data_IF_356517526065
#
_entry.id   IF_356517526065
#
_cell.length_a   1.000
_cell.length_b   1.000
_cell.length_c   1.000
_cell.angle_alpha   90.00
_cell.angle_beta   90.00
_cell.angle_gamma   90.00
#
_symmetry.space_group_name_H-M   'P 1'
#
loop_
_entity.id
_entity.type
_entity.pdbx_description
1 polymer ?
#
# COMPACT_ATOMS: atom_id res chain seq x y z
N UNK A 1 -0.62 19.92 13.21
CA UNK A 1 -1.51 19.83 11.88
C UNK A 1 -1.81 18.68 12.00
N UNK A 2 -3.51 18.90 12.27
CA UNK A 2 -4.28 17.96 12.50
C UNK A 2 -4.51 17.54 10.90
N UNK A 3 -4.52 16.34 10.60
CA UNK A 3 -5.27 15.84 9.39
C UNK A 3 -6.27 15.14 9.28
N UNK A 4 -7.47 15.87 9.49
CA UNK A 4 -8.98 15.54 9.48
C UNK A 4 -9.42 14.23 8.49
N UNK A 5 -9.15 13.52 8.81
CA UNK A 5 -9.80 12.38 7.65
C UNK A 5 -11.53 12.19 8.35
N UNK A 6 -12.11 13.18 7.19
CA UNK A 6 -13.49 12.87 7.51
C UNK A 6 -14.26 11.79 6.85
N UNK A 7 -14.58 10.67 7.82
CA UNK A 7 -15.70 9.81 6.98
C UNK A 7 -16.82 10.25 6.45
N UNK A 8 -16.80 9.96 5.24
CA UNK A 8 -17.92 10.58 4.60
C UNK A 8 -19.06 9.08 4.50
N UNK A 9 -19.50 9.09 5.47
CA UNK A 9 -20.87 8.13 5.57
C UNK A 9 -21.42 8.24 4.19
N UNK A 10 -22.09 7.06 3.85
CA UNK A 10 -22.91 6.63 3.09
C UNK A 10 -23.15 6.73 1.25
N UNK A 11 -21.60 6.45 0.39
CA UNK A 11 -22.32 5.76 -0.95
C UNK A 11 -22.71 4.67 -0.98
N UNK A 12 -23.46 4.29 -1.35
CA UNK A 12 -23.31 2.57 -1.39
C UNK A 12 -22.63 2.56 -2.73
N UNK A 13 -21.47 1.57 -2.93
CA UNK A 13 -20.84 1.07 -4.00
C UNK A 13 -22.07 0.15 -4.78
N UNK A 14 -22.63 0.79 -5.15
CA UNK A 14 -23.19 -0.15 -6.72
C UNK A 14 -22.33 -1.59 -7.50
N UNK A 15 -22.03 -2.97 -6.71
CA UNK A 15 -21.74 -4.09 -7.74
C UNK A 15 -20.29 -4.28 -7.41
N UNK A 16 -20.00 -4.02 -6.71
CA UNK A 16 -18.27 -4.44 -6.50
C UNK A 16 -17.58 -6.07 -6.11
N UNK A 17 -18.37 -6.31 -7.64
CA UNK A 17 -17.93 -7.97 -7.73
C UNK A 17 -16.78 -8.34 -8.55
N UNK A 18 -15.90 -7.50 -8.03
CA UNK A 18 -14.72 -7.08 -8.89
C UNK A 18 -13.14 -6.53 -8.34
N UNK A 19 -13.41 -6.44 -7.54
CA UNK A 19 -12.62 -5.90 -6.63
C UNK A 19 -12.74 -6.58 -5.13
N UNK A 20 -11.73 -7.60 -5.03
CA UNK A 20 -12.86 -8.66 -3.87
C UNK A 20 -12.01 -7.15 -2.16
N UNK A 21 -11.81 -6.60 -2.31
CA UNK A 21 -11.49 -5.90 -1.48
C UNK A 21 -10.93 -4.35 -1.21
N UNK A 22 -12.19 -4.08 -1.78
CA UNK A 22 -12.77 -2.92 -1.62
C UNK A 22 -12.70 -2.46 0.47
N UNK A 23 -11.73 -2.33 0.96
CA UNK A 23 -11.25 -1.68 2.37
C UNK A 23 -10.60 -0.36 1.92
N UNK A 24 -11.23 0.47 1.68
CA UNK A 24 -10.93 2.25 2.29
C UNK A 24 -9.49 2.70 1.60
N UNK A 25 -10.02 2.77 -0.16
CA UNK A 25 -9.23 3.53 -0.62
C UNK A 25 -10.26 3.89 -2.07
N UNK A 26 -10.64 4.94 -2.14
CA UNK A 26 -11.58 5.62 -3.13
C UNK A 26 -11.15 5.25 -4.49
N UNK A 27 -11.37 3.80 -4.74
CA UNK A 27 -11.43 3.36 -6.07
C UNK A 27 -12.17 4.45 -7.58
N UNK A 28 -11.51 4.82 -7.98
CA UNK A 28 -12.15 5.58 -9.20
C UNK A 28 -12.68 4.87 -9.84
N UNK A 29 -13.86 5.06 -10.42
CA UNK A 29 -14.90 4.64 -10.87
C UNK A 29 -14.22 4.01 -12.23
N UNK A 30 -14.27 2.56 -12.28
CA UNK A 30 -13.53 2.33 -14.02
C UNK A 30 -12.28 1.72 -13.96
N UNK A 31 -11.46 2.06 -12.53
CA UNK A 31 -9.99 2.00 -12.36
C UNK A 31 -10.16 0.79 -11.33
N UNK A 32 -9.01 -0.12 -11.56
CA UNK A 32 -8.46 -1.45 -11.16
C UNK A 32 -6.86 -0.69 -10.39
N UNK A 33 -6.74 -1.47 -9.19
CA UNK A 33 -5.31 -1.83 -8.24
C UNK A 33 -4.34 -1.86 -9.12
N UNK A 34 -3.45 -1.55 -9.80
CA UNK A 34 -2.08 -2.81 -10.30
C UNK A 34 -0.99 -2.35 -9.66
N UNK A 35 -0.19 -3.07 -9.19
CA UNK A 35 1.34 -3.14 -8.60
C UNK A 35 1.82 -3.59 -9.74
N UNK A 36 2.99 -2.38 -10.15
CA UNK A 36 4.18 -2.83 -10.99
C UNK A 36 5.57 -3.17 -9.84
N UNK A 37 6.10 -4.18 -10.62
CA UNK A 37 7.47 -4.65 -10.22
C UNK A 37 8.70 -4.37 -10.90
N UNK A 38 9.43 -3.29 -10.49
CA UNK A 38 10.57 -3.01 -11.49
C UNK A 38 12.28 -2.98 -11.01
N UNK A 39 12.74 -4.02 -11.49
CA UNK A 39 14.56 -4.28 -11.08
C UNK A 39 14.88 -2.84 -11.95
N UNK A 40 16.30 -2.35 -11.46
CA UNK A 40 16.70 -1.52 -12.12
C UNK A 40 18.23 -1.52 -11.57
N UNK A 41 19.48 -1.28 -12.26
CA UNK A 41 20.61 -0.67 -11.59
C UNK A 41 20.41 0.63 -10.50
N UNK A 42 21.38 0.37 -9.67
CA UNK A 42 20.98 1.37 -8.67
C UNK A 42 22.55 2.43 -8.75
N UNK A 43 21.36 3.96 -9.16
CA UNK A 43 22.33 4.84 -9.52
C UNK A 43 21.35 6.01 -9.30
N UNK A 44 22.02 7.07 -9.08
CA UNK A 44 20.90 8.77 -8.54
C UNK A 44 20.49 9.13 -10.19
N UNK A 45 19.18 9.08 -9.59
CA UNK A 45 18.55 9.69 -10.66
C UNK A 45 17.18 8.75 -11.30
N UNK A 46 17.41 7.37 -11.18
CA UNK A 46 16.59 6.17 -11.46
C UNK A 46 15.36 6.78 -11.35
N UNK A 47 14.97 6.52 -10.28
CA UNK A 47 13.45 7.23 -9.46
C UNK A 47 12.72 8.05 -10.24
N UNK A 48 13.70 9.15 -10.65
CA UNK A 48 13.28 10.28 -11.43
C UNK A 48 12.84 9.70 -12.39
N UNK A 49 13.28 8.94 -13.63
CA UNK A 49 13.29 8.05 -14.47
C UNK A 49 12.02 7.61 -15.03
N UNK A 50 11.63 6.60 -13.62
CA UNK A 50 10.56 5.87 -13.61
C UNK A 50 9.74 6.82 -13.10
N UNK A 51 9.29 7.33 -12.25
CA UNK A 51 8.44 8.37 -11.67
C UNK A 51 7.85 9.29 -13.27
N UNK A 52 8.74 9.98 -13.69
CA UNK A 52 8.58 10.77 -14.75
C UNK A 52 7.59 9.91 -16.12
N UNK A 53 7.74 8.96 -16.06
CA UNK A 53 6.34 8.08 -17.16
C UNK A 53 5.11 7.90 -16.11
N UNK A 54 4.55 7.46 -15.28
CA UNK A 54 3.75 7.72 -14.46
C UNK A 54 2.91 9.22 -14.73
N UNK A 55 3.78 10.41 -14.32
CA UNK A 55 3.47 12.02 -14.52
C UNK A 55 2.95 11.61 -15.67
N UNK A 56 3.30 11.64 -16.67
CA UNK A 56 3.54 12.48 -18.01
C UNK A 56 2.00 11.14 -18.76
N UNK A 57 1.69 10.28 -17.90
CA UNK A 57 0.09 9.69 -18.39
C UNK A 57 -0.87 10.07 -17.61
N UNK A 58 0.26 11.19 -16.54
CA UNK A 58 -1.19 11.54 -15.47
C UNK A 58 -2.24 10.27 -14.35
N UNK A 59 -1.16 9.67 -14.72
CA UNK A 59 -1.64 8.47 -13.54
C UNK A 59 -0.45 8.51 -11.89
N UNK A 60 -1.88 8.62 -11.16
CA UNK A 60 -1.39 8.96 -9.65
C UNK A 60 -0.89 7.58 -9.10
N UNK A 61 0.76 7.93 -8.24
CA UNK A 61 1.31 7.09 -7.77
C UNK A 61 0.40 6.84 -6.47
N UNK A 62 -0.18 5.41 -5.86
CA UNK A 62 -0.63 5.70 -4.36
C UNK A 62 0.53 5.26 -3.52
N UNK A 63 1.20 4.12 -3.59
CA UNK A 63 2.51 3.67 -3.12
C UNK A 63 3.72 3.67 -3.87
N UNK A 64 5.05 4.09 -2.86
CA UNK A 64 5.79 3.42 -3.80
C UNK A 64 7.23 3.20 -2.53
N UNK A 65 7.61 1.94 -3.20
CA UNK A 65 8.28 1.47 -2.10
C UNK A 65 9.57 1.59 -3.21
N UNK A 66 11.09 1.53 -2.27
CA UNK A 66 12.22 1.36 -3.00
C UNK A 66 13.05 0.67 -2.10
N UNK A 67 13.51 -0.69 -2.45
CA UNK A 67 14.68 -1.09 -1.95
C UNK A 67 15.95 -1.72 -2.42
N UNK A 68 16.79 -1.99 -1.57
CA UNK A 68 17.91 -3.11 -2.22
C UNK A 68 17.17 -4.46 -2.56
N UNK A 69 17.73 -4.89 -3.66
CA UNK A 69 17.41 -6.22 -3.93
C UNK A 69 18.12 -7.56 -3.25
N UNK A 70 17.83 -8.42 -3.36
CA UNK A 70 19.15 -9.69 -2.84
C UNK A 70 20.33 -9.75 -4.05
N UNK A 71 20.45 -9.08 -5.16
CA UNK A 71 21.50 -9.05 -6.12
C UNK A 71 21.97 -7.79 -5.97
N UNK A 72 22.80 -8.13 -5.84
CA UNK A 72 23.79 -6.65 -4.95
C UNK A 72 23.95 -5.85 -6.70
N UNK A 73 24.17 -4.50 -6.52
CA UNK A 73 23.80 -3.81 -7.34
C UNK A 73 22.49 -3.22 -8.59
N UNK A 74 21.79 -4.05 -7.45
CA UNK A 74 20.24 -4.04 -8.13
C UNK A 74 19.68 -3.30 -6.99
N UNK A 75 18.26 -2.47 -7.58
CA UNK A 75 17.17 -1.92 -6.89
C UNK A 75 16.05 -2.52 -7.22
N UNK A 76 14.75 -3.01 -6.48
CA UNK A 76 13.78 -3.11 -6.36
C UNK A 76 12.30 -2.10 -6.20
N UNK A 77 11.55 -1.72 -7.11
CA UNK A 77 10.76 -0.56 -6.87
C UNK A 77 9.29 -1.45 -7.03
N UNK A 78 8.82 -1.33 -6.10
CA UNK A 78 7.26 -1.70 -6.08
C UNK A 78 6.44 -0.10 -6.05
N UNK A 79 5.45 -0.05 -7.01
CA UNK A 79 4.50 0.84 -7.48
C UNK A 79 3.02 0.68 -7.53
N UNK A 80 2.10 1.10 -6.28
CA UNK A 80 1.03 0.57 -6.84
C UNK A 80 0.07 2.37 -7.26
N UNK A 81 -0.79 1.98 -8.37
CA UNK A 81 -1.13 2.87 -8.89
C UNK A 81 -2.61 2.47 -9.27
N UNK A 82 -3.84 3.31 -9.28
CA UNK A 82 -5.22 3.00 -10.00
C UNK A 82 -5.47 3.26 -11.36
N UNK A 83 -5.77 2.15 -12.42
CA UNK A 83 -5.49 2.90 -14.12
C UNK A 83 -6.48 1.55 -14.61
N UNK A 84 -6.93 2.14 -15.74
CA UNK A 84 -7.20 0.66 -16.68
C UNK A 84 -5.82 0.08 -16.80
N UNK A 85 -6.26 -1.75 -17.36
CA UNK A 85 -4.96 -2.19 -17.79
C UNK A 85 -4.36 -2.02 -18.69
N UNK A 86 -4.91 -1.52 -20.06
CA UNK A 86 -4.34 -0.69 -21.23
C UNK A 86 -3.08 0.11 -20.84
N UNK A 87 -3.33 0.95 -19.61
CA UNK A 87 -2.38 1.95 -19.30
C UNK A 87 -1.30 1.13 -18.21
N UNK A 88 -2.04 -0.06 -17.73
CA UNK A 88 -0.91 -0.48 -16.71
C UNK A 88 0.20 -1.12 -17.93
N UNK A 89 -0.38 -1.69 -19.17
CA UNK A 89 0.92 -2.98 -20.23
C UNK A 89 1.89 -1.30 -20.59
N UNK A 90 0.79 0.10 -20.85
CA UNK A 90 1.69 0.93 -21.82
C UNK A 90 2.46 1.22 -20.78
N UNK A 91 2.39 1.71 -19.21
CA UNK A 91 3.30 2.13 -18.23
C UNK A 91 4.97 1.19 -17.87
N UNK A 92 3.75 -0.25 -17.89
CA UNK A 92 5.29 -1.23 -17.89
C UNK A 92 6.29 -1.21 -18.91
N UNK A 93 5.89 -1.27 -20.17
CA UNK A 93 6.75 -1.33 -21.21
C UNK A 93 7.35 0.36 -21.35
N UNK A 94 6.62 1.26 -21.13
CA UNK A 94 7.20 2.53 -21.14
C UNK A 94 8.54 2.57 -20.24
N UNK A 95 8.55 2.16 -18.66
CA UNK A 95 9.60 1.88 -17.86
C UNK A 95 10.54 0.43 -18.60
N UNK A 96 10.11 -0.09 -19.20
CA UNK A 96 11.16 -1.33 -19.50
C UNK A 96 12.05 -0.88 -20.37
N UNK A 97 11.39 0.18 -21.38
CA UNK A 97 12.44 0.67 -22.56
C UNK A 97 13.77 1.64 -21.51
N UNK A 98 13.68 1.90 -20.40
CA UNK A 98 14.73 2.81 -19.41
C UNK A 98 16.23 1.64 -20.38
N UNK A 99 17.13 2.36 -20.27
CA UNK A 99 18.07 1.88 -20.17
C UNK A 99 18.63 1.04 -18.92
N UNK A 100 18.38 1.68 -18.19
CA UNK A 100 18.46 1.16 -16.10
C UNK A 100 18.09 0.60 -15.80
N UNK A 101 16.96 -0.07 -16.44
CA UNK A 101 15.74 -0.89 -16.01
C UNK A 101 16.27 -2.60 -16.77
N UNK A 102 16.38 -3.59 -15.46
CA UNK A 102 16.53 -4.49 -16.25
C UNK A 102 15.33 -5.30 -16.34
N UNK A 103 14.36 -4.94 -15.94
CA UNK A 103 13.21 -5.49 -15.74
C UNK A 103 11.30 -4.88 -15.11
N UNK A 104 10.43 -5.23 -15.70
CA UNK A 104 8.86 -4.33 -15.58
C UNK A 104 8.09 -5.34 -15.74
N UNK A 105 7.26 -5.45 -14.42
CA UNK A 105 6.08 -6.09 -14.67
C UNK A 105 4.99 -5.56 -13.66
N UNK A 106 3.98 -5.47 -14.12
CA UNK A 106 2.47 -5.32 -13.74
C UNK A 106 1.85 -6.95 -13.06
N UNK A 107 1.13 -6.75 -12.16
CA UNK A 107 0.39 -7.65 -11.47
C UNK A 107 -1.14 -6.60 -10.74
N UNK A 108 -2.33 -7.79 -11.17
CA UNK A 108 -3.41 -7.43 -10.18
C UNK A 108 -2.91 -7.78 -8.62
N UNK A 109 -4.10 -7.68 -8.21
CA UNK A 109 -4.29 -7.96 -6.47
C UNK A 109 -4.44 -9.37 -6.82
N UNK A 110 -5.29 -10.22 -7.35
CA UNK A 110 -5.38 -11.60 -7.61
C UNK A 110 -4.12 -12.08 -7.81
N UNK A 111 -3.25 -11.37 -8.52
CA UNK A 111 -1.83 -12.28 -8.90
C UNK A 111 -0.76 -12.13 -8.17
N UNK A 112 -0.93 -11.42 -6.87
CA UNK A 112 0.20 -11.48 -5.81
C UNK A 112 -0.54 -11.62 -4.45
N UNK A 113 0.27 -11.64 -3.81
CA UNK A 113 0.36 -12.05 -2.13
C UNK A 113 0.72 -10.48 -1.34
N UNK A 114 -0.62 -9.73 -0.83
CA UNK A 114 0.31 -8.93 -0.30
C UNK A 114 -0.08 -8.87 1.25
N UNK A 115 1.14 -8.88 2.17
CA UNK A 115 0.92 -7.94 3.51
C UNK A 115 1.28 -6.78 3.71
N UNK A 116 0.55 -6.16 5.07
CA UNK A 116 0.76 -5.00 5.25
C UNK A 116 0.96 -4.93 6.74
N UNK A 117 1.63 -3.59 7.41
CA UNK A 117 2.08 -3.98 8.53
C UNK A 117 1.54 -2.31 9.03
N UNK A 118 0.51 -2.46 10.33
CA UNK A 118 0.14 -0.94 10.72
C UNK A 118 0.53 -0.80 12.36
N UNK A 119 0.88 0.29 12.99
CA UNK A 119 1.27 0.85 13.98
C UNK A 119 -0.10 1.62 14.68
N UNK A 120 -0.66 1.37 15.30
CA UNK A 120 -1.66 2.07 16.01
C UNK A 120 -1.26 2.79 17.39
N UNK A 121 -0.87 3.71 17.60
CA UNK A 121 -1.41 4.54 18.39
C UNK A 121 -2.46 4.66 19.65
N UNK A 122 -2.72 4.33 20.62
CA UNK A 122 -3.71 4.68 21.63
C UNK A 122 -2.92 5.04 22.74
N UNK A 123 -4.16 5.51 23.61
CA UNK A 123 -4.03 6.13 24.69
C UNK A 123 -3.28 5.15 25.85
N UNK A 124 -2.88 5.19 26.74
CA UNK A 124 -2.62 4.09 27.64
C UNK A 124 -3.50 4.21 29.08
N UNK A 125 -3.67 5.42 28.92
CA UNK A 125 -4.89 5.09 30.14
C UNK A 125 -5.95 4.57 29.45
N UNK A 126 -6.66 4.58 28.25
CA UNK A 126 -7.67 3.92 27.51
C UNK A 126 -7.73 2.22 27.45
N UNK A 127 -6.12 2.07 27.19
CA UNK A 127 -5.76 0.64 27.44
C UNK A 127 -5.93 0.46 28.70
N UNK A 128 -5.90 1.14 29.48
CA UNK A 128 -5.78 0.08 30.89
C UNK A 128 -7.16 0.42 32.04
N UNK A 129 -7.71 1.41 31.13
CA UNK A 129 -9.29 1.38 31.79
C UNK A 129 -10.32 0.32 31.06
N UNK A 130 -9.83 0.55 30.00
CA UNK A 130 -10.96 -0.93 29.09
C UNK A 130 -10.50 -1.81 29.09
N UNK A 131 -11.17 -3.03 29.58
CA UNK A 131 -10.32 -4.70 29.68
C UNK A 131 -10.84 -5.37 28.06
N UNK A 132 -11.53 -4.35 27.11
CA UNK A 132 -11.93 -5.14 26.10
C UNK A 132 -10.83 -4.67 24.81
N UNK A 133 -10.48 -3.66 25.11
CA UNK A 133 -8.94 -3.57 24.57
C UNK A 133 -7.99 -4.55 24.30
N UNK A 134 -7.48 -5.25 25.47
CA UNK A 134 -6.55 -6.48 25.65
C UNK A 134 -6.94 -7.61 25.60
N UNK A 135 -8.81 -7.75 24.76
CA UNK A 135 -9.00 -8.65 24.52
C UNK A 135 -8.57 -8.78 22.43
N UNK A 136 -9.06 -7.54 22.59
CA UNK A 136 -8.98 -7.11 21.21
C UNK A 136 -8.12 -6.85 19.98
N UNK A 137 -6.70 -6.78 21.06
CA UNK A 137 -5.50 -6.78 20.74
C UNK A 137 -5.49 -8.58 20.47
N UNK A 138 -5.41 -9.27 21.23
CA UNK A 138 -5.33 -10.48 21.28
C UNK A 138 -6.40 -11.49 20.11
N UNK A 139 -7.46 -10.95 20.41
CA UNK A 139 -8.41 -11.66 19.08
C UNK A 139 -7.86 -11.71 17.69
N UNK A 140 -7.39 -10.56 17.64
CA UNK A 140 -6.66 -10.20 16.30
C UNK A 140 -4.98 -10.09 16.00
N UNK A 141 -4.91 -11.28 17.11
CA UNK A 141 -3.25 -11.25 16.82
C UNK A 141 -2.37 -10.23 16.67
N UNK A 142 -2.75 -8.99 17.17
CA UNK A 142 -1.92 -8.03 17.34
C UNK A 142 -1.28 -7.84 18.61
N UNK A 143 -0.06 -7.23 18.36
CA UNK A 143 0.99 -7.14 19.76
C UNK A 143 1.37 -5.59 19.94
N UNK A 144 1.35 -5.77 21.38
CA UNK A 144 1.75 -4.27 22.05
C UNK A 144 3.55 -4.28 21.56
N UNK A 145 3.77 -3.49 21.05
CA UNK A 145 5.07 -2.92 20.65
C UNK A 145 6.15 -2.00 22.11
N UNK A 146 5.20 -1.39 22.01
CA UNK A 146 5.68 -0.38 23.22
C UNK A 146 4.37 0.23 24.25
N UNK A 147 5.13 0.66 25.43
CA UNK A 147 3.90 1.45 26.09
C UNK A 147 5.11 2.27 26.68
N UNK A 148 3.67 3.54 26.90
CA UNK A 148 4.61 4.66 27.37
C UNK A 148 3.46 5.80 28.55
N UNK A 149 3.74 6.26 29.60
CA UNK A 149 2.53 6.45 30.26
C UNK A 149 1.06 7.55 29.71
N UNK A 150 1.83 7.51 28.29
CA UNK A 150 0.93 8.77 27.84
C UNK A 150 0.22 7.50 26.44
N UNK A 151 0.93 7.31 25.53
CA UNK A 151 0.40 6.51 24.96
C UNK A 151 0.65 5.09 24.97
N UNK A 152 0.56 3.99 24.02
CA UNK A 152 0.77 2.18 23.66
C UNK A 152 0.83 2.33 22.31
N UNK A 153 2.11 1.69 21.64
CA UNK A 153 1.90 1.34 20.19
C UNK A 153 1.68 0.03 19.72
N UNK A 154 0.38 -0.35 19.22
CA UNK A 154 0.46 -1.89 18.95
C UNK A 154 0.50 -2.12 17.75
N UNK A 155 1.63 -2.66 16.94
CA UNK A 155 1.80 -3.81 16.09
C UNK A 155 0.54 -4.79 15.19
N UNK A 156 0.27 -4.16 14.03
CA UNK A 156 -0.55 -5.40 13.97
C UNK A 156 -0.34 -6.09 12.35
N UNK A 157 0.02 -7.07 11.84
CA UNK A 157 0.74 -7.76 10.66
C UNK A 157 -0.64 -8.48 10.05
N UNK A 158 -0.55 -8.43 8.32
CA UNK A 158 -1.71 -9.31 7.63
C UNK A 158 -2.05 -8.87 6.65
N UNK A 159 -3.23 -9.37 5.96
CA UNK A 159 -3.93 -8.85 4.92
C UNK A 159 -4.70 -7.54 4.89
N UNK A 160 -5.23 -6.89 4.37
CA UNK A 160 -5.69 -5.52 4.29
C UNK A 160 -7.03 -5.71 5.10
N UNK A 161 -7.39 -6.35 4.68
CA UNK A 161 -8.78 -7.14 5.68
C UNK A 161 -8.97 -7.46 6.96
N UNK A 162 -7.73 -8.55 7.40
CA UNK A 162 -7.45 -8.19 8.50
C UNK A 162 -7.24 -7.33 9.66
N UNK A 163 -6.45 -5.84 9.09
CA UNK A 163 -5.96 -4.90 9.30
C UNK A 163 -7.17 -3.74 9.74
N UNK A 164 -8.15 -4.01 8.88
CA UNK A 164 -9.71 -3.37 9.09
C UNK A 164 -10.14 -3.74 9.93
N UNK A 165 -9.80 -4.73 10.29
CA UNK A 165 -11.26 -5.54 11.59
C UNK A 165 -10.18 -4.99 13.02
N UNK A 166 -9.06 -4.81 13.10
CA UNK A 166 -8.98 -4.08 14.06
C UNK A 166 -9.03 -2.76 14.90
#
# INVERSE_FOLDING_TARGET
METKYTKNAGGECGDCNLCGNCGSLDCPEGKNMYTMIIYSENFAGILNQITAVSTRRQVNIESLNVCASSTPGVHKYTITCFCNEEMAIMLTKQIEKKIDVLQANYFTDNEIFILEACLLKVSTNMMLNNKDVGRIVRIHGARIVEVNPTYSIIEKKGVTSDILSL
#
